data_IF_273175969980
#
_entry.id   IF_273175969980
#
_cell.length_a   1.000
_cell.length_b   1.000
_cell.length_c   1.000
_cell.angle_alpha   90.00
_cell.angle_beta   90.00
_cell.angle_gamma   90.00
#
_symmetry.space_group_name_H-M   'P 1'
#
loop_
_entity.id
_entity.type
_entity.pdbx_description
1 polymer ?
#
# COMPACT_ATOMS: atom_id res chain seq x y z
N UNK A 1 -18.18 8.10 -33.50
CA UNK A 1 -17.26 7.41 -32.30
C UNK A 1 -16.27 7.53 -31.77
N UNK A 2 -16.51 7.57 -30.71
CA UNK A 2 -14.98 8.22 -29.89
C UNK A 2 -13.76 7.26 -30.03
N UNK A 3 -12.54 6.75 -31.02
CA UNK A 3 -11.82 5.55 -30.46
C UNK A 3 -11.23 6.05 -29.25
N UNK A 4 -12.04 5.06 -27.98
CA UNK A 4 -10.78 5.16 -27.21
C UNK A 4 -9.47 4.37 -27.48
N UNK A 5 -8.56 5.43 -27.58
CA UNK A 5 -7.22 4.82 -27.48
C UNK A 5 -6.70 4.25 -26.48
N UNK A 6 -6.76 2.91 -26.74
CA UNK A 6 -6.14 1.67 -25.26
C UNK A 6 -4.53 2.55 -25.54
N UNK A 7 -4.62 3.21 -24.30
CA UNK A 7 -2.78 3.75 -24.14
C UNK A 7 -2.34 2.82 -23.77
N UNK A 8 -1.29 2.24 -24.35
CA UNK A 8 -0.77 1.07 -24.12
C UNK A 8 0.08 0.97 -22.50
N UNK A 9 -0.43 -0.01 -21.53
CA UNK A 9 -0.49 -0.22 -20.17
C UNK A 9 1.17 -0.26 -19.89
N UNK A 10 2.30 0.03 -20.41
CA UNK A 10 3.67 -0.15 -20.53
C UNK A 10 4.03 -0.22 -19.18
N UNK A 11 3.77 -1.58 -18.36
CA UNK A 11 4.15 -1.87 -17.31
C UNK A 11 5.53 -1.50 -17.17
N UNK A 12 6.44 -0.97 -16.43
CA UNK A 12 7.95 -0.68 -16.10
C UNK A 12 8.33 -2.09 -15.73
N UNK A 13 8.47 -3.66 -15.87
CA UNK A 13 9.52 -4.50 -15.20
C UNK A 13 10.57 -4.40 -15.15
N UNK A 14 11.47 -3.88 -15.38
CA UNK A 14 13.17 -3.59 -15.51
C UNK A 14 13.72 -3.35 -14.21
N UNK A 15 13.57 -2.50 -13.26
CA UNK A 15 14.00 -1.97 -12.45
C UNK A 15 13.56 -2.07 -11.33
N UNK A 16 13.79 -2.99 -9.90
CA UNK A 16 13.15 -2.70 -8.54
C UNK A 16 14.29 -2.44 -7.85
N UNK A 17 13.85 -0.64 -6.99
CA UNK A 17 14.33 -0.12 -6.57
C UNK A 17 14.18 -0.42 -4.90
N UNK A 18 15.56 -1.06 -4.60
CA UNK A 18 15.41 -1.99 -3.29
C UNK A 18 15.23 -0.49 -1.90
N UNK A 19 15.40 0.64 -1.78
CA UNK A 19 14.92 1.61 -1.01
C UNK A 19 13.05 1.72 -0.73
N UNK A 20 12.49 1.89 -1.83
CA UNK A 20 11.34 1.30 -2.22
C UNK A 20 10.86 -0.02 -1.36
N UNK A 21 11.40 -0.65 -1.63
CA UNK A 21 11.40 -2.46 -1.25
C UNK A 21 11.33 -2.40 0.17
N UNK A 22 12.60 -1.83 0.85
CA UNK A 22 12.83 -1.73 2.09
C UNK A 22 11.61 -0.58 3.16
N UNK A 23 11.01 0.26 2.39
CA UNK A 23 10.31 0.83 3.02
C UNK A 23 9.10 0.29 3.19
N UNK A 24 8.62 -0.39 2.19
CA UNK A 24 7.19 -0.98 2.18
C UNK A 24 6.93 -2.02 3.08
N UNK A 25 8.37 -3.14 2.62
CA UNK A 25 8.72 -4.13 4.20
C UNK A 25 8.19 -3.89 5.24
N UNK A 26 9.22 -2.76 5.50
CA UNK A 26 9.02 -2.13 6.78
C UNK A 26 8.20 -1.74 7.29
N UNK A 27 7.26 -0.67 6.83
CA UNK A 27 5.79 -0.32 7.01
C UNK A 27 4.71 -1.38 7.04
N UNK A 28 5.02 -2.47 6.12
CA UNK A 28 3.89 -3.27 6.28
C UNK A 28 4.09 -4.30 7.67
N UNK A 29 5.20 -4.61 8.04
CA UNK A 29 5.84 -5.55 9.39
C UNK A 29 5.37 -4.32 10.33
N UNK A 30 5.26 -3.19 10.72
CA UNK A 30 5.74 -2.13 11.89
C UNK A 30 4.36 -1.72 12.23
N UNK A 31 3.59 -1.25 11.13
CA UNK A 31 1.92 -0.84 11.44
C UNK A 31 1.29 -1.98 12.28
N UNK A 32 1.19 -3.43 11.63
CA UNK A 32 0.32 -4.39 12.50
C UNK A 32 0.89 -4.26 13.65
N UNK A 33 2.11 -4.50 14.26
CA UNK A 33 2.82 -4.61 15.18
C UNK A 33 2.31 -2.86 16.39
N UNK A 34 2.78 -2.64 16.10
CA UNK A 34 2.07 -0.92 17.22
C UNK A 34 1.02 -1.03 17.92
N UNK A 35 -0.03 -1.79 17.40
CA UNK A 35 -1.41 -2.19 17.68
C UNK A 35 -1.35 -2.81 18.97
N UNK A 36 -0.19 -3.88 19.22
CA UNK A 36 0.45 -4.45 20.36
C UNK A 36 0.56 -4.10 21.54
N UNK A 37 1.33 -2.79 21.42
CA UNK A 37 2.07 -1.63 22.46
C UNK A 37 1.32 -1.08 23.33
N UNK A 38 -0.47 -0.90 22.54
CA UNK A 38 -0.98 -0.03 23.15
C UNK A 38 -1.75 -0.40 24.36
N UNK A 39 -1.38 -0.02 25.87
CA UNK A 39 -2.11 -1.10 26.80
C UNK A 39 -3.81 -0.42 27.08
N UNK A 40 -4.07 0.10 26.58
CA UNK A 40 -5.84 0.37 26.87
C UNK A 40 -6.21 -0.36 26.07
N UNK A 41 -7.04 -1.14 26.36
CA UNK A 41 -7.82 -2.23 25.90
C UNK A 41 -9.07 -1.31 24.78
N UNK A 42 -9.80 -0.46 25.26
CA UNK A 42 -10.78 0.48 24.28
C UNK A 42 -9.99 1.07 23.60
N UNK A 43 -8.86 1.87 23.21
CA UNK A 43 -7.93 2.90 22.66
C UNK A 43 -7.47 1.40 21.43
N UNK A 44 -7.57 0.29 21.89
CA UNK A 44 -6.71 -0.86 21.40
C UNK A 44 -7.62 -1.69 20.08
N UNK A 45 -8.95 -1.18 20.89
CA UNK A 45 -9.80 -2.00 19.75
C UNK A 45 -10.61 -1.19 18.94
N UNK A 46 -10.95 0.18 18.72
CA UNK A 46 -10.88 1.53 18.13
C UNK A 46 -10.50 2.40 17.39
N UNK A 47 -9.64 2.96 18.90
CA UNK A 47 -9.22 4.21 18.18
C UNK A 47 -7.70 4.53 17.37
N UNK A 48 -6.69 2.61 18.04
CA UNK A 48 -5.57 2.54 17.08
C UNK A 48 -5.98 2.08 15.64
N UNK A 49 -6.89 1.53 15.60
CA UNK A 49 -7.30 0.75 14.11
C UNK A 49 -7.67 1.67 13.01
N UNK A 50 -8.39 2.84 13.43
CA UNK A 50 -8.86 3.67 12.57
C UNK A 50 -7.67 4.89 12.34
N UNK A 51 -6.86 5.26 13.19
CA UNK A 51 -5.74 5.81 12.72
C UNK A 51 -5.07 5.46 12.08
N UNK A 52 -4.32 4.03 12.63
CA UNK A 52 -3.46 2.75 11.64
C UNK A 52 -3.96 2.89 10.07
N UNK A 53 -5.40 2.43 10.39
CA UNK A 53 -6.22 2.60 8.72
C UNK A 53 -5.88 3.70 7.80
N UNK A 54 -5.92 4.97 8.39
CA UNK A 54 -5.87 6.17 7.99
C UNK A 54 -4.37 6.01 7.58
N UNK A 55 -3.44 6.46 8.20
CA UNK A 55 -2.04 6.43 8.00
C UNK A 55 -1.72 5.28 6.73
N UNK A 56 -1.97 4.23 7.17
CA UNK A 56 -1.93 3.00 6.02
C UNK A 56 -2.26 3.53 4.57
N UNK A 57 -3.85 4.12 4.51
CA UNK A 57 -4.42 4.34 3.62
C UNK A 57 -3.66 5.48 2.33
N UNK A 58 -2.82 6.45 3.36
CA UNK A 58 -2.21 7.77 2.79
C UNK A 58 -0.85 6.93 2.35
N UNK A 59 0.14 6.30 3.32
CA UNK A 59 1.75 5.21 3.08
C UNK A 59 1.17 4.85 1.76
N UNK A 60 -0.29 4.29 1.77
CA UNK A 60 -0.38 3.20 0.53
C UNK A 60 -0.71 4.22 -1.22
N UNK A 61 -1.06 4.96 -0.77
CA UNK A 61 -1.30 6.18 -2.00
C UNK A 61 0.40 7.07 -2.69
N UNK A 62 0.93 7.05 -1.53
CA UNK A 62 2.36 7.90 -1.20
C UNK A 62 3.30 6.78 -1.88
N UNK A 63 3.18 5.27 -1.64
CA UNK A 63 4.08 4.63 -2.50
C UNK A 63 3.84 4.38 -3.93
N UNK A 64 2.31 4.26 -4.42
CA UNK A 64 2.06 4.03 -5.59
C UNK A 64 2.71 4.98 -6.50
N UNK A 65 2.37 6.69 -6.01
CA UNK A 65 3.03 7.85 -6.62
C UNK A 65 4.37 7.71 -6.43
N UNK A 66 5.11 7.50 -5.69
CA UNK A 66 6.83 7.45 -5.44
C UNK A 66 7.13 5.99 -6.20
N UNK A 67 6.86 4.86 -6.66
CA UNK A 67 7.19 4.18 -7.63
C UNK A 67 7.27 4.66 -9.18
N UNK A 68 6.04 5.33 -8.96
CA UNK A 68 5.70 6.24 -10.28
C UNK A 68 6.78 7.19 -10.47
N UNK A 69 7.14 8.12 -10.08
CA UNK A 69 8.15 9.20 -10.10
C UNK A 69 9.62 8.74 -10.15
N UNK A 70 9.94 7.42 -9.66
CA UNK A 70 11.38 6.79 -9.55
C UNK A 70 11.26 5.84 -11.03
N UNK A 71 10.57 5.80 -12.01
CA UNK A 71 10.05 4.84 -12.68
C UNK A 71 10.62 2.97 -12.16
N UNK A 72 9.65 3.12 -11.20
CA UNK A 72 10.34 1.71 -10.46
C UNK A 72 9.62 0.47 -11.15
N UNK A 73 9.59 -0.65 -10.61
CA UNK A 73 9.21 -1.87 -11.51
C UNK A 73 7.85 -1.78 -10.77
N UNK A 74 7.03 -1.88 -11.62
CA UNK A 74 4.99 -1.63 -11.33
C UNK A 74 4.96 -2.67 -10.42
N UNK A 75 5.09 -3.36 -10.21
CA UNK A 75 5.16 -4.76 -9.50
C UNK A 75 5.42 -4.48 -7.73
N UNK A 76 6.04 -3.48 -7.30
CA UNK A 76 6.64 -3.01 -6.38
C UNK A 76 5.03 -2.48 -5.18
N UNK A 77 4.02 -1.95 -6.13
CA UNK A 77 2.87 -1.88 -5.70
C UNK A 77 2.08 -2.78 -4.82
N UNK A 78 2.78 -4.18 -4.66
CA UNK A 78 2.01 -5.48 -4.31
C UNK A 78 2.60 -5.51 -3.09
N UNK A 79 4.07 -4.73 -2.88
CA UNK A 79 4.43 -5.32 -1.84
C UNK A 79 4.07 -4.81 -0.38
N UNK A 80 3.77 -3.49 -0.45
CA UNK A 80 3.33 -2.86 1.08
C UNK A 80 2.37 -3.74 1.27
N UNK A 81 0.63 -3.72 0.47
CA UNK A 81 -0.28 -4.43 0.83
C UNK A 81 -0.08 -5.79 1.09
N UNK A 82 0.85 -6.71 0.16
CA UNK A 82 0.63 -8.42 0.47
C UNK A 82 1.37 -8.30 2.09
N UNK A 83 2.50 -7.98 2.28
CA UNK A 83 3.24 -7.34 3.28
C UNK A 83 2.04 -7.25 5.10
N UNK A 84 1.37 -6.37 4.95
CA UNK A 84 0.48 -5.90 5.68
C UNK A 84 -0.60 -6.59 5.71
N UNK A 85 -1.14 -7.13 4.29
CA UNK A 85 -1.88 -8.15 4.57
C UNK A 85 -2.01 -10.00 5.63
N UNK A 86 -0.76 -9.87 5.18
CA UNK A 86 -0.24 -11.26 5.92
C UNK A 86 0.07 -10.97 7.51
N UNK A 87 0.84 -9.95 8.04
CA UNK A 87 1.06 -9.46 8.88
C UNK A 87 -0.45 -9.09 10.42
N UNK A 88 -1.01 -8.16 9.32
CA UNK A 88 -2.06 -8.41 9.72
C UNK A 88 -3.40 -9.31 10.15
N UNK A 89 -3.35 -10.74 9.52
CA UNK A 89 -3.58 -11.82 9.68
C UNK A 89 -3.39 -12.20 10.51
N UNK A 90 -1.98 -12.19 11.03
CA UNK A 90 -0.89 -13.34 12.12
C UNK A 90 -1.12 -12.28 13.48
N UNK A 91 -0.98 -11.00 13.12
CA UNK A 91 -1.30 -10.16 14.76
C UNK A 91 -2.37 -9.43 15.16
N UNK A 92 -3.16 -9.22 13.72
CA UNK A 92 -4.11 -8.28 14.23
C UNK A 92 -5.80 -8.88 14.56
N UNK A 93 -7.24 -8.84 14.81
CA UNK A 93 -7.89 -9.39 14.69
C UNK A 93 -8.13 -9.39 13.36
N UNK A 94 -9.03 -10.41 13.02
CA UNK A 94 -9.77 -11.06 12.04
C UNK A 94 -10.53 -9.59 11.19
N UNK A 95 -10.70 -8.79 11.65
CA UNK A 95 -11.67 -7.68 10.65
C UNK A 95 -10.25 -6.93 10.10
N UNK A 96 -9.33 -6.79 10.29
CA UNK A 96 -8.31 -5.95 9.99
C UNK A 96 -7.65 -6.51 9.04
N UNK A 97 -7.15 -7.95 8.37
CA UNK A 97 -6.90 -8.27 7.38
C UNK A 97 -7.48 -7.84 6.29
N UNK A 98 -8.72 -7.23 6.08
CA UNK A 98 -9.36 -6.91 4.81
C UNK A 98 -9.10 -5.43 4.33
N UNK A 99 -8.51 -4.79 5.06
CA UNK A 99 -7.83 -3.64 4.52
C UNK A 99 -6.64 -3.45 3.57
N UNK A 100 -5.61 -5.12 3.60
CA UNK A 100 -4.50 -5.52 2.41
C UNK A 100 -5.12 -5.02 1.04
N UNK A 101 -6.07 -6.02 0.79
CA UNK A 101 -7.01 -5.48 -0.46
C UNK A 101 -7.18 -4.35 -0.74
N UNK A 102 -7.89 -3.48 0.23
CA UNK A 102 -7.88 -2.59 0.28
C UNK A 102 -6.96 -1.22 -0.08
N UNK A 103 -5.98 -1.62 0.62
CA UNK A 103 -4.50 -0.89 0.34
C UNK A 103 -3.94 -1.39 -0.85
N UNK A 104 -3.68 -2.77 -1.55
CA UNK A 104 -3.71 -3.05 -3.02
C UNK A 104 -4.61 -1.91 -4.07
N UNK A 105 -5.59 -1.59 -3.68
CA UNK A 105 -6.46 -1.01 -4.59
C UNK A 105 -5.52 0.43 -4.95
N UNK A 106 -5.64 0.57 -3.96
CA UNK A 106 -5.14 2.22 -3.10
C UNK A 106 -3.82 2.54 -4.09
N UNK A 107 -2.70 1.55 -3.45
CA UNK A 107 -1.75 1.43 -4.05
C UNK A 107 -1.73 1.31 -5.75
N UNK A 108 -2.76 0.82 -6.30
CA UNK A 108 -2.28 0.68 -7.60
C UNK A 108 -2.86 1.65 -8.28
N UNK A 109 -4.01 2.13 -8.12
CA UNK A 109 -4.88 3.33 -8.61
C UNK A 109 -3.75 4.52 -8.24
N UNK A 110 -3.42 5.11 -7.52
CA UNK A 110 -1.98 5.61 -7.09
C UNK A 110 -1.12 5.95 -8.06
N UNK A 111 -0.07 4.53 -8.25
CA UNK A 111 0.45 4.33 -9.25
C UNK A 111 -0.08 4.34 -10.70
N UNK A 112 -1.32 3.72 -11.20
CA UNK A 112 -1.76 4.28 -12.32
C UNK A 112 -2.22 5.48 -13.09
N UNK A 113 -3.18 5.93 -11.67
CA UNK A 113 -3.28 7.98 -12.05
C UNK A 113 -1.94 8.53 -12.14
N UNK A 114 -0.79 8.30 -11.45
CA UNK A 114 0.29 9.24 -11.67
C UNK A 114 1.03 9.08 -13.04
N UNK A 115 0.86 7.96 -13.31
CA UNK A 115 1.33 8.02 -14.88
C UNK A 115 0.66 8.26 -15.96
N UNK A 116 -0.69 8.16 -15.90
CA UNK A 116 -1.52 9.22 -17.05
C UNK A 116 -0.73 10.45 -17.11
N UNK A 117 -0.65 11.03 -16.01
CA UNK A 117 -0.55 13.02 -16.00
C UNK A 117 0.83 12.79 -16.08
N UNK A 118 1.98 12.02 -16.40
CA UNK A 118 3.26 12.10 -17.30
C UNK A 118 3.33 11.93 -18.79
N UNK A 119 2.75 11.30 -19.39
CA UNK A 119 2.31 10.93 -20.78
C UNK A 119 1.40 11.59 -21.31
#
# INVERSE_FOLDING_TARGET
>A
MKKLSLKKLSVNLGNFDLVIITHAVLMGIITPLMVEYVPVIKVRLIGVPIILMLLNFIYSAVIGIWIQKHQSNGLQVFIFPVIFFIMSYLVLPKYMFYFGPIYLLISYLSWSMSRSKEE
#
